data_IF_542650012336
#
_entry.id   IF_542650012336
#
_cell.length_a   1.000
_cell.length_b   1.000
_cell.length_c   1.000
_cell.angle_alpha   90.00
_cell.angle_beta   90.00
_cell.angle_gamma   90.00
#
_symmetry.space_group_name_H-M   'P 1'
#
loop_
_entity.id
_entity.type
_entity.pdbx_description
1 polymer ?
#
# COMPACT_ATOMS: atom_id res chain seq x y z
N UNK A 1 15.27 5.12 -24.17
CA UNK A 1 15.30 6.63 -23.94
C UNK A 1 16.61 6.82 -23.41
N UNK A 2 16.90 7.57 -23.96
CA UNK A 2 18.46 8.37 -23.43
C UNK A 2 18.02 8.71 -21.81
N UNK A 3 19.38 8.24 -20.67
CA UNK A 3 19.50 8.81 -19.76
C UNK A 3 19.80 10.25 -19.82
N UNK A 4 17.92 10.74 -19.26
CA UNK A 4 18.01 12.05 -18.46
C UNK A 4 19.00 12.66 -17.83
N UNK A 5 20.19 13.33 -18.39
CA UNK A 5 21.01 13.83 -17.27
C UNK A 5 20.76 14.39 -15.90
N UNK A 6 20.93 13.88 -14.61
CA UNK A 6 20.88 14.18 -13.18
C UNK A 6 20.91 15.61 -13.27
N UNK A 7 19.98 16.22 -12.46
CA UNK A 7 20.60 17.98 -12.12
C UNK A 7 20.50 17.81 -10.46
N UNK A 8 21.44 18.66 -10.22
CA UNK A 8 21.72 18.72 -8.74
C UNK A 8 20.48 18.86 -7.96
N UNK A 9 19.77 19.22 -8.58
CA UNK A 9 18.00 19.15 -7.50
C UNK A 9 17.84 17.70 -7.46
N UNK A 10 17.93 16.83 -8.42
CA UNK A 10 17.39 15.53 -8.45
C UNK A 10 18.24 14.54 -7.33
N UNK A 11 19.56 14.70 -7.07
CA UNK A 11 20.50 14.92 -6.12
C UNK A 11 20.25 15.12 -5.10
N UNK A 12 19.78 15.94 -4.89
CA UNK A 12 19.85 16.40 -3.55
C UNK A 12 18.24 16.17 -3.05
N UNK A 13 17.03 15.54 -3.93
CA UNK A 13 16.11 14.98 -3.59
C UNK A 13 16.38 13.72 -3.13
N UNK A 14 17.21 13.28 -3.87
CA UNK A 14 17.46 11.40 -3.83
C UNK A 14 18.44 11.35 -2.01
N UNK A 15 19.04 12.70 -2.38
CA UNK A 15 19.63 12.36 -0.72
C UNK A 15 18.83 12.87 0.42
N UNK A 16 17.99 13.53 0.23
CA UNK A 16 16.77 14.10 1.34
C UNK A 16 15.87 12.53 1.72
N UNK A 17 15.68 11.90 0.60
CA UNK A 17 14.84 10.61 0.77
C UNK A 17 15.88 9.54 1.29
N UNK A 18 16.68 9.47 1.31
CA UNK A 18 17.83 8.43 1.81
C UNK A 18 18.10 9.11 2.94
N UNK A 19 18.26 10.18 3.66
CA UNK A 19 18.64 10.21 4.75
C UNK A 19 16.95 10.34 5.54
N UNK A 20 15.77 10.61 5.27
CA UNK A 20 14.52 10.41 5.77
C UNK A 20 14.57 8.61 6.00
N UNK A 21 14.32 8.19 5.19
CA UNK A 21 14.51 6.83 5.58
C UNK A 21 15.35 5.89 6.24
N UNK A 22 16.56 6.62 6.51
CA UNK A 22 17.85 6.10 7.47
C UNK A 22 17.21 6.48 8.46
N UNK A 23 16.59 7.80 9.10
CA UNK A 23 15.90 8.14 10.26
C UNK A 23 15.12 7.20 10.70
N UNK A 24 13.76 7.42 9.91
CA UNK A 24 12.17 6.26 9.83
C UNK A 24 12.92 4.80 10.54
N UNK A 25 14.26 4.78 10.07
CA UNK A 25 14.47 2.77 10.23
C UNK A 25 15.33 2.84 11.36
N UNK A 26 15.85 4.16 11.79
CA UNK A 26 16.85 3.81 13.06
C UNK A 26 15.77 4.02 14.45
N UNK A 27 14.86 5.26 14.09
CA UNK A 27 14.41 6.12 15.03
C UNK A 27 15.34 7.22 16.03
N UNK A 28 16.23 6.97 16.30
CA UNK A 28 17.36 8.11 16.64
C UNK A 28 18.82 7.72 16.30
N UNK A 29 19.34 8.61 15.39
CA UNK A 29 20.89 8.27 14.88
C UNK A 29 21.62 10.05 15.35
N UNK A 30 23.14 9.83 14.77
CA UNK A 30 23.85 10.59 14.58
C UNK A 30 23.75 10.99 13.30
N UNK A 31 24.10 11.96 12.50
CA UNK A 31 25.15 12.43 11.48
C UNK A 31 26.30 11.81 10.88
N UNK A 32 26.71 10.91 11.58
CA UNK A 32 27.76 10.05 11.20
C UNK A 32 27.37 8.48 11.30
N UNK A 33 26.27 8.30 11.38
CA UNK A 33 25.55 6.97 11.56
C UNK A 33 24.81 7.23 10.08
N UNK A 34 24.26 8.13 9.94
CA UNK A 34 23.25 8.54 8.73
C UNK A 34 24.46 8.75 7.27
N UNK A 35 25.57 9.23 7.37
CA UNK A 35 26.16 9.09 6.25
C UNK A 35 26.81 7.40 6.25
N UNK A 36 27.04 6.90 7.11
CA UNK A 36 27.12 5.29 7.05
C UNK A 36 26.40 4.70 6.40
N UNK A 37 25.09 4.71 6.97
CA UNK A 37 23.87 4.15 6.42
C UNK A 37 23.39 4.30 4.93
N UNK A 38 23.63 5.62 4.95
CA UNK A 38 23.47 5.98 3.51
C UNK A 38 24.52 6.08 2.50
N UNK A 39 25.43 6.07 3.08
CA UNK A 39 26.80 6.28 1.77
C UNK A 39 26.90 7.37 1.10
N UNK A 40 26.09 8.65 1.27
CA UNK A 40 26.44 9.83 1.20
C UNK A 40 27.63 10.15 2.09
N UNK A 41 28.13 11.53 1.56
CA UNK A 41 29.02 12.43 2.09
C UNK A 41 28.16 12.71 3.18
N UNK A 42 29.57 13.43 4.39
CA UNK A 42 29.12 14.29 5.35
C UNK A 42 28.82 15.51 5.26
N UNK A 43 29.58 15.98 4.36
CA UNK A 43 28.84 17.62 4.00
C UNK A 43 27.71 17.31 3.29
N UNK A 44 27.09 16.41 2.36
CA UNK A 44 25.50 16.26 2.28
C UNK A 44 24.85 15.89 3.16
N UNK A 45 24.99 14.57 4.19
CA UNK A 45 24.03 14.87 4.84
C UNK A 45 24.19 16.05 5.98
N UNK A 46 24.94 16.51 6.36
CA UNK A 46 25.48 17.86 7.06
C UNK A 46 24.19 19.16 6.08
N UNK A 47 24.67 18.95 5.06
CA UNK A 47 23.44 19.31 4.18
C UNK A 47 22.28 19.65 4.07
N UNK A 48 21.95 18.24 4.09
CA UNK A 48 20.19 17.45 4.22
C UNK A 48 19.51 17.58 5.49
N UNK A 49 20.56 17.32 6.55
CA UNK A 49 19.80 17.61 7.75
C UNK A 49 19.52 19.22 8.47
N UNK A 50 20.85 20.16 7.86
CA UNK A 50 20.29 21.43 8.34
C UNK A 50 18.99 22.00 7.39
N UNK A 51 18.51 21.01 6.57
CA UNK A 51 17.81 21.89 5.77
C UNK A 51 16.20 21.10 6.76
N UNK A 52 16.25 19.78 6.53
CA UNK A 52 15.41 19.05 7.77
C UNK A 52 15.26 19.41 8.84
N UNK A 53 16.10 19.95 9.86
CA UNK A 53 16.01 21.26 10.76
C UNK A 53 15.35 22.26 10.96
N UNK A 54 15.79 23.03 9.56
CA UNK A 54 15.05 24.17 9.37
C UNK A 54 13.86 24.30 9.13
N UNK A 55 13.06 23.27 8.34
CA UNK A 55 11.74 22.84 8.14
C UNK A 55 11.29 22.16 9.25
N UNK A 56 11.64 22.20 10.42
CA UNK A 56 10.98 21.26 11.62
C UNK A 56 10.62 19.75 11.50
N UNK A 57 11.09 18.99 10.31
CA UNK A 57 11.11 17.52 10.32
C UNK A 57 12.07 16.87 10.96
N UNK A 58 12.98 17.19 11.50
CA UNK A 58 14.00 16.75 11.77
C UNK A 58 13.98 17.37 13.65
N UNK A 59 14.43 16.94 14.79
CA UNK A 59 14.48 17.46 15.71
C UNK A 59 15.81 17.23 16.64
N UNK A 60 16.85 17.70 17.00
CA UNK A 60 17.86 17.13 17.96
C UNK A 60 17.07 16.53 19.45
N UNK A 61 17.76 15.52 19.35
CA UNK A 61 17.07 14.48 20.70
C UNK A 61 18.55 14.81 21.46
N UNK A 62 18.22 14.33 23.03
CA UNK A 62 19.36 14.22 23.87
C UNK A 62 20.84 14.11 23.23
N UNK A 63 21.78 14.74 23.95
CA UNK A 63 23.37 14.49 23.47
C UNK A 63 23.48 12.75 24.32
N UNK A 64 23.97 12.20 23.73
CA UNK A 64 24.59 10.97 23.77
C UNK A 64 25.69 10.87 24.65
N UNK A 65 25.73 11.24 26.44
CA UNK A 65 27.04 11.06 26.59
C UNK A 65 27.78 9.58 26.83
N UNK A 66 28.56 9.61 25.36
CA UNK A 66 29.60 8.31 25.47
C UNK A 66 30.47 8.37 26.63
N UNK A 67 31.56 7.28 27.20
CA UNK A 67 32.46 7.70 28.08
C UNK A 67 33.67 8.28 27.47
N UNK A 68 34.14 8.41 26.32
CA UNK A 68 35.30 9.58 25.58
C UNK A 68 34.54 9.60 24.58
N UNK A 69 35.23 11.08 24.15
CA UNK A 69 35.03 11.50 22.53
C UNK A 69 34.00 12.52 22.77
N UNK A 70 33.79 13.54 21.92
CA UNK A 70 32.80 14.97 21.51
C UNK A 70 31.64 14.51 21.46
N UNK A 71 30.56 14.83 22.62
CA UNK A 71 29.06 14.80 22.45
C UNK A 71 28.66 14.36 21.29
N UNK A 72 27.85 13.81 20.72
CA UNK A 72 27.23 13.44 19.90
C UNK A 72 25.69 13.88 19.84
N UNK A 73 25.49 15.04 18.91
CA UNK A 73 23.63 14.91 18.98
C UNK A 73 22.79 14.32 18.37
N UNK A 74 22.01 13.36 18.96
CA UNK A 74 21.60 12.63 18.47
C UNK A 74 20.32 13.14 17.76
N UNK A 75 19.85 12.81 16.55
CA UNK A 75 18.64 13.19 15.47
C UNK A 75 17.20 12.13 15.44
N UNK A 76 16.12 12.95 15.47
CA UNK A 76 14.84 11.92 15.12
C UNK A 76 14.00 12.48 14.26
N UNK A 77 13.10 12.50 13.86
CA UNK A 77 11.72 12.83 13.09
C UNK A 77 11.44 13.47 14.34
N UNK A 78 10.66 14.85 14.25
CA UNK A 78 9.93 15.48 14.88
C UNK A 78 8.10 15.09 14.82
N UNK A 79 7.93 13.67 15.73
CA UNK A 79 6.44 13.68 16.06
C UNK A 79 5.82 14.64 16.54
N UNK A 80 6.31 16.04 17.17
CA UNK A 80 4.97 16.88 17.30
C UNK A 80 5.21 18.00 16.02
N UNK A 81 5.48 17.93 15.31
CA UNK A 81 5.79 18.32 14.18
C UNK A 81 4.31 18.84 13.42
N UNK A 82 2.96 17.92 13.59
CA UNK A 82 2.32 17.86 13.28
C UNK A 82 1.53 16.43 12.70
N UNK A 83 0.35 16.42 12.43
CA UNK A 83 -0.22 14.97 12.60
C UNK A 83 -0.55 14.99 10.74
N UNK A 84 -0.72 13.73 10.63
CA UNK A 84 -1.13 13.07 8.81
C UNK A 84 -1.86 12.40 9.25
N UNK A 85 -2.71 12.11 7.68
CA UNK A 85 -4.22 11.29 7.65
C UNK A 85 -3.99 10.24 6.71
N UNK A 86 -4.16 9.42 6.81
CA UNK A 86 -4.37 8.20 5.77
C UNK A 86 -5.87 7.76 5.63
N UNK A 87 -6.52 7.60 4.38
CA UNK A 87 -7.95 7.08 4.67
C UNK A 87 -7.28 5.90 3.51
N UNK A 88 -8.26 4.73 4.24
CA UNK A 88 -8.47 3.95 3.27
C UNK A 88 -9.51 3.41 2.76
N UNK A 89 -10.08 3.97 1.57
CA UNK A 89 -11.84 3.31 1.16
C UNK A 89 -11.79 2.36 0.48
N UNK A 90 -12.24 1.44 0.88
CA UNK A 90 -12.63 -0.10 0.68
C UNK A 90 -13.63 -0.15 0.37
N UNK A 91 -14.46 -1.18 -0.28
CA UNK A 91 -15.67 -1.63 -0.56
C UNK A 91 -16.77 -1.82 0.43
N UNK A 92 -15.73 -2.41 1.52
CA UNK A 92 -16.57 -3.29 3.47
C UNK A 92 -16.13 -1.73 4.09
N UNK A 93 -15.55 -0.72 3.69
CA UNK A 93 -14.86 0.04 4.79
C UNK A 93 -14.65 1.70 4.34
N UNK A 94 -14.64 2.33 4.98
CA UNK A 94 -13.45 3.58 4.90
C UNK A 94 -12.77 3.41 6.19
N UNK A 95 -11.80 3.46 6.57
CA UNK A 95 -10.86 3.69 7.69
C UNK A 95 -10.04 4.79 7.23
N UNK A 96 -10.04 5.80 8.41
CA UNK A 96 -8.82 6.76 8.67
C UNK A 96 -8.00 6.55 9.63
N UNK A 97 -6.76 6.31 9.85
CA UNK A 97 -6.00 6.13 10.46
C UNK A 97 -4.68 7.51 11.31
N UNK A 98 -4.73 7.99 11.74
CA UNK A 98 -3.60 9.37 12.04
C UNK A 98 -2.55 8.89 12.18
N UNK A 99 -1.90 9.33 11.61
CA UNK A 99 -0.05 9.70 11.95
C UNK A 99 0.70 10.53 12.75
N UNK A 100 1.19 10.70 13.57
CA UNK A 100 2.63 11.63 14.12
C UNK A 100 3.39 11.78 12.80
N UNK A 101 4.53 12.97 12.50
CA UNK A 101 4.54 12.83 11.57
C UNK A 101 6.25 12.28 11.13
N UNK A 102 6.77 11.27 12.23
CA UNK A 102 7.42 10.67 11.97
C UNK A 102 6.96 9.06 11.49
N UNK A 103 5.61 8.62 10.70
CA UNK A 103 4.46 7.87 10.65
C UNK A 103 4.43 6.89 11.34
N UNK A 104 4.21 6.99 13.08
CA UNK A 104 3.85 5.90 14.15
C UNK A 104 2.09 6.11 13.78
N UNK A 105 1.61 4.97 13.89
CA UNK A 105 0.05 5.23 14.25
C UNK A 105 -0.27 6.08 15.62
N UNK A 106 -1.08 7.08 15.25
CA UNK A 106 -1.76 7.40 16.68
C UNK A 106 -2.81 6.78 16.96
N UNK A 107 -3.86 7.26 16.00
CA UNK A 107 -5.18 6.91 16.46
C UNK A 107 -5.74 6.00 14.79
N UNK A 108 -6.87 5.32 15.44
CA UNK A 108 -7.74 5.15 14.19
C UNK A 108 -9.04 4.61 13.83
N UNK A 109 -9.88 5.09 12.92
CA UNK A 109 -11.42 4.94 13.15
C UNK A 109 -11.87 4.41 11.98
N UNK A 110 -13.02 3.26 12.03
CA UNK A 110 -13.15 2.62 10.73
C UNK A 110 -14.72 3.05 10.40
N UNK A 111 -15.23 3.53 9.31
CA UNK A 111 -17.06 3.35 9.19
C UNK A 111 -17.22 2.49 8.22
N UNK A 112 -18.46 1.34 8.81
CA UNK A 112 -18.86 0.40 7.94
C UNK A 112 -19.34 1.27 6.45
N UNK A 113 -18.96 0.75 5.48
CA UNK A 113 -19.40 0.68 3.87
C UNK A 113 -20.10 -0.14 3.94
N UNK A 114 -21.49 0.02 3.05
CA UNK A 114 -22.17 -1.34 1.98
C UNK A 114 -21.44 -1.51 0.80
N UNK A 115 -20.92 -2.62 0.46
CA UNK A 115 -20.69 -3.34 -1.08
C UNK A 115 -21.44 -2.88 -1.84
N UNK A 116 -22.75 -2.40 -1.88
CA UNK A 116 -24.06 -2.15 -2.34
C UNK A 116 -24.36 -0.71 -2.64
N UNK A 117 -23.67 0.08 -2.06
CA UNK A 117 -23.75 1.55 -1.72
C UNK A 117 -22.90 2.50 -2.71
N UNK A 118 -22.99 3.13 -4.12
CA UNK A 118 -22.78 3.55 -4.72
C UNK A 118 -22.93 5.04 -4.89
N UNK A 119 -23.26 5.77 -3.86
CA UNK A 119 -24.29 7.37 -4.00
C UNK A 119 -22.77 7.82 -3.37
N UNK A 120 -21.93 8.94 -4.18
CA UNK A 120 -20.89 9.91 -4.18
C UNK A 120 -20.99 10.51 -2.80
N UNK A 121 -22.11 11.11 -3.06
CA UNK A 121 -22.28 11.42 -1.55
C UNK A 121 -21.73 11.07 -0.20
N UNK A 122 -22.49 9.92 -0.21
CA UNK A 122 -22.17 8.84 1.31
C UNK A 122 -21.05 8.29 1.15
N UNK A 123 -19.60 8.90 0.46
CA UNK A 123 -18.50 7.75 0.22
C UNK A 123 -17.68 9.48 0.88
N UNK A 124 -18.12 10.51 0.43
CA UNK A 124 -17.73 11.79 0.89
C UNK A 124 -17.94 11.93 2.30
N UNK A 125 -19.16 11.59 2.54
CA UNK A 125 -19.37 11.71 3.84
C UNK A 125 -18.85 10.52 5.18
N UNK A 126 -18.61 9.72 4.17
CA UNK A 126 -18.39 8.44 5.36
C UNK A 126 -16.61 8.53 5.33
N UNK A 127 -15.88 9.13 4.47
CA UNK A 127 -14.52 10.04 4.44
C UNK A 127 -14.48 10.91 5.69
N UNK A 128 -15.53 12.09 5.64
CA UNK A 128 -15.57 13.32 6.43
C UNK A 128 -14.86 12.38 7.65
N UNK A 129 -16.65 11.50 7.89
CA UNK A 129 -16.81 11.13 9.74
C UNK A 129 -15.78 9.91 10.02
N UNK A 130 -15.00 9.45 8.98
CA UNK A 130 -13.61 8.75 9.71
C UNK A 130 -12.77 9.12 9.65
N UNK A 131 -12.28 10.48 8.70
CA UNK A 131 -11.42 11.12 9.42
C UNK A 131 -11.86 12.45 10.88
N UNK A 132 -12.94 12.74 11.04
CA UNK A 132 -13.28 13.16 12.30
C UNK A 132 -13.15 12.37 13.48
N UNK A 133 -13.68 11.13 13.33
CA UNK A 133 -13.67 10.27 14.39
C UNK A 133 -12.22 9.86 14.89
N UNK A 134 -11.47 9.64 14.10
CA UNK A 134 -10.15 9.49 13.87
C UNK A 134 -9.56 10.36 14.88
N UNK A 135 -9.20 11.65 14.28
CA UNK A 135 -8.94 13.43 14.59
C UNK A 135 -9.52 13.13 16.39
N UNK A 136 -10.68 12.74 16.34
CA UNK A 136 -11.24 13.22 17.86
C UNK A 136 -10.46 12.18 18.79
N UNK A 137 -10.35 11.13 18.42
CA UNK A 137 -9.77 9.68 19.19
C UNK A 137 -8.12 9.75 19.39
N UNK A 138 -7.44 10.54 18.50
CA UNK A 138 -6.30 11.00 18.51
C UNK A 138 -6.04 12.63 19.72
N UNK A 139 -6.65 13.27 20.23
CA UNK A 139 -7.41 14.38 20.36
C UNK A 139 -6.44 15.50 19.36
N UNK A 140 -6.45 15.17 18.02
CA UNK A 140 -5.99 16.17 17.06
C UNK A 140 -6.57 17.36 16.92
N UNK A 141 -6.21 18.31 17.11
CA UNK A 141 -7.01 19.71 16.69
C UNK A 141 -6.92 19.93 15.21
N UNK A 142 -7.77 19.85 13.89
CA UNK A 142 -7.69 19.95 12.64
C UNK A 142 -6.89 21.35 12.18
N UNK A 143 -5.94 22.12 12.97
CA UNK A 143 -5.23 22.88 12.43
C UNK A 143 -3.60 22.61 12.99
N UNK A 144 -3.75 21.31 13.43
CA UNK A 144 -2.11 21.02 13.39
C UNK A 144 -2.23 19.24 12.52
N UNK A 145 -3.16 19.41 11.50
CA UNK A 145 -3.24 18.28 9.96
C UNK A 145 -2.23 18.57 9.32
N UNK A 146 -0.85 18.24 9.19
CA UNK A 146 -0.15 18.67 7.95
C UNK A 146 -0.71 18.01 6.22
N UNK A 147 -1.56 17.17 6.24
CA UNK A 147 -2.07 16.77 5.10
C UNK A 147 -2.72 15.15 5.42
N UNK A 148 -4.14 14.89 4.56
CA UNK A 148 -4.66 13.97 4.34
C UNK A 148 -4.55 13.42 3.27
N UNK A 149 -4.36 12.22 3.01
CA UNK A 149 -4.52 11.13 1.95
C UNK A 149 -5.01 10.23 2.04
N UNK A 150 -5.85 10.12 0.42
CA UNK A 150 -7.27 9.24 0.41
C UNK A 150 -6.76 8.65 -0.76
N UNK A 151 -6.77 7.18 0.14
CA UNK A 151 -7.15 6.27 -0.91
C UNK A 151 -8.32 5.62 -1.20
N UNK A 152 -8.61 5.68 -2.98
CA UNK A 152 -9.72 5.30 -3.54
C UNK A 152 -9.51 3.77 -4.42
N UNK A 153 -10.67 2.91 -4.63
CA UNK A 153 -10.51 1.70 -5.81
C UNK A 153 -11.08 3.09 -6.83
N UNK A 154 -10.81 2.77 -8.35
CA UNK A 154 -11.46 3.50 -9.32
C UNK A 154 -11.31 4.28 -9.96
N UNK A 155 -10.74 4.43 -11.09
CA UNK A 155 -10.37 5.82 -12.23
C UNK A 155 -9.93 7.23 -11.65
N UNK A 156 -8.85 7.17 -11.76
CA UNK A 156 -8.04 8.18 -12.09
C UNK A 156 -7.54 8.80 -13.46
N UNK A 157 -8.84 10.05 -13.47
CA UNK A 157 -8.55 10.67 -15.08
C UNK A 157 -9.70 10.63 -16.44
N UNK A 158 -10.14 11.90 -16.60
CA UNK A 158 -10.24 12.30 -17.78
C UNK A 158 -9.69 12.01 -19.10
N UNK A 159 -10.61 11.38 -20.25
CA UNK A 159 -10.76 11.94 -21.62
C UNK A 159 -11.44 11.16 -22.75
N UNK A 160 -12.62 12.00 -22.96
CA UNK A 160 -13.44 11.46 -24.00
C UNK A 160 -13.93 9.93 -24.40
N UNK A 161 -15.23 9.74 -24.72
CA UNK A 161 -15.55 9.52 -25.70
C UNK A 161 -16.10 7.70 -25.75
N UNK A 162 -17.00 7.17 -24.70
CA UNK A 162 -17.68 5.74 -24.98
C UNK A 162 -16.70 4.89 -24.62
N UNK A 163 -16.71 3.84 -23.34
CA UNK A 163 -16.72 2.39 -23.02
C UNK A 163 -17.65 2.03 -21.70
N UNK A 164 -18.81 1.59 -21.37
CA UNK A 164 -19.29 1.43 -20.42
C UNK A 164 -18.46 0.39 -19.52
N UNK A 165 -18.83 0.12 -18.22
CA UNK A 165 -18.57 -0.19 -16.58
C UNK A 165 -17.18 0.52 -16.14
N UNK A 166 -17.64 1.88 -15.30
CA UNK A 166 -17.51 2.81 -14.35
C UNK A 166 -18.70 2.41 -13.29
N UNK A 167 -16.98 1.91 -12.03
CA UNK A 167 -17.15 3.01 -10.86
C UNK A 167 -16.61 3.87 -10.63
N UNK A 168 -17.20 4.92 -11.62
CA UNK A 168 -18.06 6.20 -11.16
C UNK A 168 -16.67 7.60 -10.54
N UNK A 169 -16.39 8.30 -11.33
CA UNK A 169 -16.62 9.68 -10.83
C UNK A 169 -15.20 10.09 -9.86
N UNK A 170 -14.56 9.60 -9.30
CA UNK A 170 -13.58 9.86 -8.28
C UNK A 170 -12.97 11.81 -8.60
N UNK A 171 -13.32 12.13 -9.59
CA UNK A 171 -12.67 13.57 -9.77
C UNK A 171 -13.50 14.60 -10.61
N UNK A 172 -14.75 13.91 -10.34
CA UNK A 172 -16.09 15.65 -9.51
C UNK A 172 -16.14 16.01 -8.39
N UNK A 173 -15.40 15.27 -7.53
CA UNK A 173 -15.36 15.29 -6.31
C UNK A 173 -14.29 15.72 -5.49
N UNK A 174 -13.29 16.06 -6.08
CA UNK A 174 -12.24 16.52 -5.15
C UNK A 174 -12.57 18.11 -4.62
N UNK A 175 -12.59 18.65 -5.73
CA UNK A 175 -13.28 20.35 -4.70
C UNK A 175 -14.03 19.51 -3.54
N UNK A 176 -15.09 19.06 -3.48
CA UNK A 176 -16.04 18.78 -2.86
C UNK A 176 -15.21 17.65 -1.60
N UNK A 177 -14.35 17.22 -1.40
CA UNK A 177 -13.61 16.54 -0.51
C UNK A 177 -12.94 17.65 -0.07
N UNK A 178 -12.11 18.54 -0.61
CA UNK A 178 -11.40 19.84 -0.12
C UNK A 178 -12.24 20.60 0.79
N UNK A 179 -13.41 21.05 0.34
CA UNK A 179 -14.29 21.53 0.94
C UNK A 179 -15.40 20.77 2.59
N UNK A 180 -15.40 19.86 2.21
CA UNK A 180 -15.89 18.77 3.15
C UNK A 180 -15.04 18.56 4.37
N UNK A 181 -13.61 18.67 3.67
CA UNK A 181 -12.59 18.38 4.86
C UNK A 181 -11.87 19.94 5.48
N UNK A 182 -11.84 20.71 4.37
CA UNK A 182 -10.93 21.99 4.71
C UNK A 182 -9.44 21.66 5.12
N UNK A 183 -9.17 20.27 4.37
CA UNK A 183 -7.89 20.39 4.86
C UNK A 183 -7.56 20.18 3.59
N UNK A 184 -5.65 20.05 3.83
CA UNK A 184 -4.89 20.02 2.28
C UNK A 184 -4.89 17.95 2.06
N UNK A 185 -5.43 18.01 0.85
CA UNK A 185 -5.92 16.67 0.64
C UNK A 185 -4.81 16.43 -1.07
N UNK A 186 -4.61 14.50 -0.92
CA UNK A 186 -3.94 14.51 -1.77
C UNK A 186 -4.78 13.12 -2.31
N UNK A 187 -4.78 12.55 -3.79
CA UNK A 187 -5.43 11.66 -4.13
C UNK A 187 -4.76 10.38 -4.56
N UNK A 188 -4.77 8.82 -4.63
CA UNK A 188 -4.03 8.03 -5.27
C UNK A 188 -4.91 6.62 -5.45
N UNK A 189 -4.20 5.59 -5.78
CA UNK A 189 -4.94 4.01 -6.24
C UNK A 189 -4.43 3.80 -5.10
N UNK A 190 -4.88 2.67 -3.88
CA UNK A 190 -4.77 1.72 -3.24
C UNK A 190 -3.46 1.47 -3.73
N UNK A 191 -3.25 0.54 -4.43
CA UNK A 191 -2.15 0.12 -5.67
C UNK A 191 -1.01 1.04 -5.08
N UNK A 192 -1.04 2.04 -5.50
CA UNK A 192 0.13 3.28 -5.09
C UNK A 192 0.39 3.45 -4.17
N UNK A 193 -0.77 3.64 -2.96
CA UNK A 193 0.09 3.81 -1.83
C UNK A 193 0.48 2.10 -1.07
N UNK A 194 -0.34 1.30 -1.19
CA UNK A 194 0.59 -0.13 -1.25
C UNK A 194 2.14 -0.40 -1.52
N UNK A 195 2.03 0.37 -2.92
CA UNK A 195 4.04 0.17 -3.25
C UNK A 195 4.51 1.03 -2.15
N UNK A 196 4.06 2.35 -2.23
CA UNK A 196 4.67 3.35 -1.26
C UNK A 196 4.97 2.95 0.35
N UNK A 197 3.99 2.41 0.74
CA UNK A 197 4.03 1.59 1.92
C UNK A 197 5.63 0.36 2.20
N UNK A 198 5.40 0.11 0.79
CA UNK A 198 6.83 -0.96 0.94
C UNK A 198 7.72 -1.04 0.45
N UNK A 199 7.63 0.33 -0.10
CA UNK A 199 8.66 1.31 -0.59
C UNK A 199 9.58 2.02 0.84
N UNK A 200 8.66 2.27 1.81
CA UNK A 200 9.05 3.17 3.06
C UNK A 200 9.19 2.47 4.15
N UNK A 201 8.40 1.30 4.25
CA UNK A 201 8.49 0.24 5.29
C UNK A 201 8.85 -1.40 5.33
N UNK A 202 8.75 -1.37 4.19
CA UNK A 202 8.35 -2.90 3.36
C UNK A 202 9.89 -3.60 2.93
N UNK A 203 9.42 -4.63 2.06
CA UNK A 203 10.72 -5.20 1.45
C UNK A 203 11.24 -4.06 0.19
N UNK A 204 10.67 -3.17 -0.10
CA UNK A 204 11.38 -1.63 -0.95
C UNK A 204 12.72 -1.10 -0.12
N UNK A 205 12.96 -1.53 0.64
CA UNK A 205 14.36 -0.97 1.89
C UNK A 205 15.17 -1.43 0.95
N UNK A 206 15.18 -3.03 0.85
CA UNK A 206 16.21 -4.22 0.65
C UNK A 206 16.19 -4.20 -1.12
N UNK A 207 15.36 -4.07 -1.75
CA UNK A 207 15.09 -4.37 -3.32
C UNK A 207 14.79 -3.40 -4.02
N UNK A 208 15.58 -3.50 -5.19
CA UNK A 208 15.33 -2.06 -6.02
C UNK A 208 13.64 -2.80 -6.82
N UNK A 209 13.87 -4.07 -6.68
CA UNK A 209 12.52 -4.45 -7.90
C UNK A 209 11.56 -4.92 -7.20
N UNK A 210 10.32 -5.12 -6.89
CA UNK A 210 9.63 -5.95 -5.68
C UNK A 210 7.86 -5.42 -6.62
N UNK A 211 7.18 -6.50 -5.74
CA UNK A 211 5.84 -6.67 -6.39
C UNK A 211 5.20 -7.00 -4.83
N UNK A 212 4.42 -6.09 -4.71
CA UNK A 212 3.38 -6.67 -3.42
C UNK A 212 1.66 -6.66 -4.03
N UNK A 213 1.45 -7.84 -4.00
CA UNK A 213 -0.23 -8.09 -4.22
C UNK A 213 -1.48 -8.00 -3.02
N UNK A 214 -2.07 -7.02 -3.52
CA UNK A 214 -3.35 -7.40 -2.57
C UNK A 214 -4.62 -8.37 -2.85
N UNK A 215 -4.65 -8.77 -1.88
CA UNK A 215 -5.97 -9.87 -1.81
C UNK A 215 -7.35 -9.15 -0.71
N UNK A 216 -7.93 -9.14 -1.52
CA UNK A 216 -9.12 -9.03 -0.67
C UNK A 216 -10.46 -9.23 -1.55
N UNK A 217 -11.23 -8.09 -1.25
CA UNK A 217 -12.72 -8.07 -1.79
C UNK A 217 -12.07 -7.76 -3.82
N UNK A 218 -11.25 -6.74 -3.69
CA UNK A 218 -10.22 -6.73 -4.96
C UNK A 218 -9.36 -7.40 -5.17
N UNK A 219 -8.52 -7.01 -6.32
CA UNK A 219 -7.65 -8.14 -6.21
C UNK A 219 -6.33 -7.05 -7.08
N UNK A 220 -5.12 -6.18 -6.74
CA UNK A 220 -3.98 -6.05 -7.78
C UNK A 220 -2.59 -5.89 -7.05
N UNK A 221 -1.51 -5.08 -8.26
CA UNK A 221 -0.06 -4.93 -7.79
C UNK A 221 0.31 -3.84 -7.54
N UNK A 222 1.19 -3.38 -6.55
CA UNK A 222 1.90 -2.18 -6.13
C UNK A 222 2.96 -2.91 -6.58
N UNK A 223 3.43 -1.77 -7.75
CA UNK A 223 5.15 -2.35 -8.45
C UNK A 223 6.30 -1.62 -8.28
N UNK A 224 7.16 -1.59 -7.52
CA UNK A 224 8.59 -1.38 -7.81
C UNK A 224 9.17 -1.65 -8.58
N UNK A 225 9.77 -0.68 -9.37
CA UNK A 225 10.73 -1.24 -10.18
C UNK A 225 11.82 -0.38 -10.40
N UNK A 226 13.39 -0.43 -9.77
CA UNK A 226 14.43 0.42 -10.13
C UNK A 226 14.33 1.58 -9.02
N UNK A 227 13.86 0.90 -7.98
CA UNK A 227 13.19 1.70 -6.61
C UNK A 227 12.43 3.20 -7.24
N UNK A 228 11.56 2.71 -8.02
CA UNK A 228 10.17 3.80 -8.77
C UNK A 228 8.96 3.28 -8.85
N UNK A 229 7.83 3.04 -7.98
CA UNK A 229 7.04 3.23 -8.06
C UNK A 229 6.24 3.44 -9.46
N UNK A 230 5.76 2.25 -10.34
CA UNK A 230 5.46 2.41 -11.53
C UNK A 230 4.17 2.48 -11.54
N UNK A 231 3.84 3.67 -11.87
CA UNK A 231 2.64 4.24 -12.45
C UNK A 231 1.75 3.82 -13.91
N UNK A 232 2.43 3.76 -14.37
CA UNK A 232 1.84 3.64 -16.27
C UNK A 232 1.80 4.53 -16.63
N UNK A 233 1.26 4.60 -17.65
CA UNK A 233 0.91 6.48 -18.94
C UNK A 233 -0.66 6.69 -18.13
N UNK A 234 -0.74 6.03 -17.50
CA UNK A 234 -2.64 6.83 -16.98
C UNK A 234 -2.76 6.53 -15.24
N UNK A 235 -1.69 6.07 -14.92
CA UNK A 235 -1.86 5.57 -13.36
C UNK A 235 -2.45 4.08 -13.13
N UNK A 236 -2.53 3.23 -14.02
CA UNK A 236 -3.36 1.94 -14.31
C UNK A 236 -2.57 0.77 -13.81
N UNK A 237 -1.27 1.33 -14.04
CA UNK A 237 -0.24 0.08 -14.14
C UNK A 237 -0.18 -0.68 -12.52
N UNK A 238 -0.56 -2.32 -12.69
CA UNK A 238 -0.87 -2.67 -11.39
C UNK A 238 -2.20 -3.05 -11.44
N UNK A 239 -3.07 -2.97 -12.26
CA UNK A 239 -4.49 -3.40 -12.42
C UNK A 239 -4.54 -4.66 -12.74
N UNK A 240 -3.36 -5.97 -12.36
CA UNK A 240 -2.88 -7.37 -12.45
C UNK A 240 -4.33 -8.06 -12.15
N UNK A 241 -5.56 -7.30 -11.14
CA UNK A 241 -6.31 -8.57 -11.09
C UNK A 241 -7.36 -8.62 -12.30
N UNK A 242 -7.46 -7.69 -13.12
CA UNK A 242 -7.99 -7.62 -14.26
C UNK A 242 -7.37 -8.18 -15.63
N UNK A 243 -6.32 -8.66 -15.57
CA UNK A 243 -5.23 -9.11 -16.47
C UNK A 243 -5.87 -11.37 -16.73
N UNK A 244 -6.09 -11.59 -17.93
CA UNK A 244 -6.72 -12.92 -18.51
C UNK A 244 -6.40 -13.97 -17.92
N UNK A 245 -6.44 -14.76 -16.84
CA UNK A 245 -5.88 -15.99 -16.27
C UNK A 245 -7.06 -17.28 -17.13
N UNK A 246 -8.37 -17.12 -17.93
CA UNK A 246 -8.88 -18.07 -18.10
C UNK A 246 -9.59 -17.13 -19.30
N UNK A 247 -9.48 -18.09 -20.60
CA UNK A 247 -10.25 -17.47 -21.87
C UNK A 247 -11.79 -18.13 -21.62
N UNK A 248 -12.91 -16.89 -21.61
CA UNK A 248 -14.15 -17.67 -21.76
C UNK A 248 -14.69 -17.90 -20.12
N UNK A 249 -13.90 -17.37 -19.24
CA UNK A 249 -14.07 -17.71 -17.94
C UNK A 249 -14.85 -17.37 -16.94
N UNK A 250 -15.07 -17.40 -15.99
CA UNK A 250 -16.14 -17.02 -15.05
C UNK A 250 -16.04 -15.22 -15.34
N UNK A 251 -16.93 -14.70 -15.11
CA UNK A 251 -17.65 -13.18 -14.95
C UNK A 251 -16.74 -12.43 -13.99
N UNK A 252 -16.42 -11.68 -14.52
CA UNK A 252 -15.64 -10.28 -13.34
C UNK A 252 -16.61 -9.31 -13.35
N UNK A 253 -16.76 -8.55 -12.22
CA UNK A 253 -17.04 -7.54 -11.90
C UNK A 253 -17.03 -6.56 -12.42
N UNK A 254 -15.73 -6.53 -13.25
CA UNK A 254 -15.18 -5.23 -14.28
C UNK A 254 -15.74 -5.37 -15.61
N UNK A 255 -17.04 -6.33 -15.82
CA UNK A 255 -17.54 -6.77 -16.89
C UNK A 255 -16.53 -7.74 -18.27
N UNK A 256 -15.65 -7.99 -17.70
CA UNK A 256 -15.12 -8.56 -18.54
C UNK A 256 -14.85 -10.13 -17.62
N UNK A 257 -14.35 -11.33 -18.39
CA UNK A 257 -14.50 -12.73 -18.17
C UNK A 257 -13.24 -13.28 -18.27
N UNK A 258 -12.84 -13.73 -17.18
CA UNK A 258 -11.68 -14.90 -17.14
C UNK A 258 -10.95 -14.29 -16.27
N UNK A 259 -10.67 -12.73 -15.43
CA UNK A 259 -9.82 -11.63 -14.82
C UNK A 259 -9.46 -13.18 -13.57
N UNK A 260 -8.20 -12.43 -13.21
CA UNK A 260 -7.54 -13.41 -11.83
C UNK A 260 -8.09 -13.10 -10.67
N UNK A 261 -8.97 -11.71 -10.63
CA UNK A 261 -9.73 -11.54 -9.49
C UNK A 261 -10.92 -12.36 -9.27
N UNK A 262 -11.24 -12.74 -10.47
CA UNK A 262 -13.05 -13.57 -10.82
C UNK A 262 -12.53 -15.11 -10.04
N UNK A 263 -11.17 -15.32 -9.42
CA UNK A 263 -10.54 -16.50 -9.46
C UNK A 263 -10.26 -16.38 -7.94
N UNK A 264 -9.23 -15.48 -7.77
CA UNK A 264 -8.46 -15.12 -6.66
C UNK A 264 -9.04 -14.42 -5.59
N UNK A 265 -9.80 -13.31 -5.41
CA UNK A 265 -10.50 -12.50 -5.17
C UNK A 265 -12.00 -13.05 -4.28
N UNK A 266 -12.05 -12.36 -2.94
CA UNK A 266 -13.13 -13.45 -1.68
C UNK A 266 -14.17 -14.44 -2.52
N UNK A 267 -14.66 -13.47 -3.28
CA UNK A 267 -16.02 -14.05 -4.29
C UNK A 267 -15.61 -15.03 -5.09
N UNK A 268 -14.24 -15.33 -5.77
CA UNK A 268 -13.46 -16.01 -6.33
C UNK A 268 -13.44 -17.46 -5.73
N UNK A 269 -12.86 -17.01 -4.72
CA UNK A 269 -12.47 -18.00 -3.12
C UNK A 269 -13.59 -18.90 -3.21
N UNK A 270 -15.26 -17.82 -2.80
CA UNK A 270 -16.19 -18.43 -2.25
C UNK A 270 -16.83 -19.71 -3.49
N UNK A 271 -16.92 -18.88 -5.04
CA UNK A 271 -17.55 -19.66 -6.20
C UNK A 271 -16.37 -20.88 -6.27
N UNK A 272 -15.30 -21.04 -5.62
CA UNK A 272 -14.21 -22.04 -5.82
C UNK A 272 -14.63 -23.16 -4.72
N UNK A 273 -15.19 -22.68 -3.50
CA UNK A 273 -15.62 -23.98 -2.79
C UNK A 273 -16.93 -24.16 -2.90
N UNK A 274 -18.12 -23.61 -3.52
CA UNK A 274 -19.64 -23.85 -3.71
C UNK A 274 -19.14 -24.92 -5.23
N UNK A 275 -18.48 -24.45 -5.68
CA UNK A 275 -18.03 -25.54 -6.92
C UNK A 275 -17.37 -26.97 -6.48
N UNK A 276 -16.46 -27.20 -5.41
CA UNK A 276 -16.14 -28.35 -4.62
C UNK A 276 -17.55 -29.06 -4.12
N UNK A 277 -17.96 -27.96 -2.71
CA UNK A 277 -19.03 -28.43 -2.38
C UNK A 277 -20.45 -27.70 -2.22
N UNK A 278 -21.53 -27.65 -2.88
CA UNK A 278 -22.65 -26.85 -3.33
C UNK A 278 -23.09 -26.99 -1.98
N UNK A 279 -23.39 -27.97 -1.29
CA UNK A 279 -24.11 -27.89 0.58
C UNK A 279 -23.05 -27.49 1.42
N UNK A 280 -21.76 -26.84 0.77
CA UNK A 280 -21.38 -26.27 2.27
C UNK A 280 -22.07 -25.05 2.58
N UNK A 281 -22.04 -24.92 4.23
CA UNK A 281 -22.25 -23.86 4.89
C UNK A 281 -21.45 -22.88 4.62
N UNK A 282 -20.23 -22.01 4.01
CA UNK A 282 -19.56 -21.09 4.26
C UNK A 282 -20.37 -20.67 3.08
N UNK A 283 -20.38 -21.69 1.86
CA UNK A 283 -20.20 -21.18 0.15
C UNK A 283 -21.89 -19.42 0.19
N UNK A 284 -22.48 -20.16 1.32
CA UNK A 284 -23.69 -19.37 1.41
C UNK A 284 -23.55 -17.64 2.31
N UNK A 285 -22.35 -17.52 2.83
CA UNK A 285 -21.79 -16.66 3.63
C UNK A 285 -22.01 -15.30 2.96
N UNK A 286 -22.92 -14.27 3.24
CA UNK A 286 -23.02 -13.44 2.28
C UNK A 286 -21.95 -11.66 2.56
N UNK A 287 -21.33 -12.03 3.64
CA UNK A 287 -20.40 -10.75 3.90
C UNK A 287 -19.37 -11.42 3.42
N UNK A 288 -18.00 -10.75 2.99
CA UNK A 288 -16.43 -11.46 2.39
C UNK A 288 -15.60 -11.61 3.69
N UNK A 289 -15.64 -10.67 4.72
CA UNK A 289 -14.66 -10.94 5.37
C UNK A 289 -14.99 -12.24 5.97
N UNK A 290 -16.43 -12.05 6.74
CA UNK A 290 -16.75 -13.25 7.62
C UNK A 290 -17.07 -14.93 6.83
N UNK A 291 -17.55 -14.39 5.18
CA UNK A 291 -16.77 -16.12 4.87
C UNK A 291 -15.18 -15.99 4.71
N UNK A 292 -14.23 -15.39 4.46
CA UNK A 292 -12.46 -15.11 4.72
C UNK A 292 -12.68 -15.90 6.32
N UNK A 293 -12.84 -15.49 7.45
CA UNK A 293 -12.45 -15.36 8.31
C UNK A 293 -12.98 -16.88 8.75
N UNK A 294 -14.14 -17.51 8.25
CA UNK A 294 -14.55 -18.52 8.40
C UNK A 294 -14.08 -19.84 8.17
N UNK A 295 -13.74 -19.42 6.95
CA UNK A 295 -12.47 -20.43 6.18
C UNK A 295 -11.21 -20.87 7.03
N UNK A 296 -10.86 -19.34 7.75
CA UNK A 296 -9.62 -19.30 8.30
C UNK A 296 -9.78 -20.49 9.37
N UNK A 297 -10.78 -20.45 10.24
CA UNK A 297 -11.47 -20.99 10.88
C UNK A 297 -11.76 -22.37 10.83
N UNK A 298 -12.17 -22.76 9.92
CA UNK A 298 -12.15 -24.01 9.04
C UNK A 298 -11.04 -24.95 8.35
N UNK A 299 -9.64 -24.40 8.31
CA UNK A 299 -8.65 -24.87 8.08
C UNK A 299 -7.75 -25.21 9.63
N UNK A 300 -8.05 -24.77 10.94
CA UNK A 300 -7.46 -24.83 12.33
C UNK A 300 -7.71 -26.41 12.63
N UNK A 301 -6.38 -26.99 13.20
CA UNK A 301 -6.69 -28.39 14.08
C UNK A 301 -7.71 -28.69 14.51
N UNK A 302 -8.13 -29.79 14.79
CA UNK A 302 -7.13 -31.18 14.98
C UNK A 302 -7.81 -31.88 13.25
N UNK A 303 -8.82 -31.49 12.73
CA UNK A 303 -9.30 -32.02 11.41
C UNK A 303 -9.28 -30.62 10.52
N UNK A 304 -9.19 -30.04 9.59
CA UNK A 304 -9.14 -29.41 8.40
C UNK A 304 -10.60 -29.89 7.59
N UNK A 305 -11.53 -28.71 7.50
CA UNK A 305 -12.34 -29.08 6.93
C UNK A 305 -11.55 -29.73 5.10
N UNK A 306 -12.22 -30.56 4.44
CA UNK A 306 -11.35 -30.76 3.51
C UNK A 306 -11.77 -30.05 2.30
N UNK A 307 -13.06 -29.90 1.63
CA UNK A 307 -13.54 -29.11 1.00
C UNK A 307 -12.86 -27.46 1.04
N UNK A 308 -12.25 -27.14 2.08
CA UNK A 308 -11.96 -25.91 2.62
C UNK A 308 -10.17 -26.12 2.32
N UNK A 309 -10.03 -26.93 2.58
CA UNK A 309 -8.61 -27.38 2.40
C UNK A 309 -8.33 -27.32 0.80
N UNK A 310 -8.92 -28.18 -0.06
CA UNK A 310 -8.65 -27.82 -1.56
C UNK A 310 -9.37 -26.40 -2.19
N UNK A 311 -10.26 -26.05 -1.46
CA UNK A 311 -10.51 -24.59 -2.57
C UNK A 311 -9.33 -23.39 -1.77
N UNK A 312 -8.72 -24.00 -0.64
CA UNK A 312 -7.02 -22.71 -0.73
C UNK A 312 -6.27 -23.77 -2.05
N UNK A 313 -5.78 -24.48 -1.87
CA UNK A 313 -5.27 -25.46 -3.20
C UNK A 313 -5.21 -25.17 -4.45
N UNK A 314 -6.87 -25.51 -4.93
CA UNK A 314 -7.38 -24.04 -6.08
C UNK A 314 -6.72 -23.00 -6.53
N UNK A 315 -7.28 -22.16 -5.38
CA UNK A 315 -7.13 -20.76 -5.05
C UNK A 315 -5.52 -20.53 -5.45
N UNK A 316 -4.35 -21.17 -4.81
CA UNK A 316 -2.92 -21.34 -4.75
C UNK A 316 -2.65 -21.16 -5.48
N UNK A 317 -3.21 -22.32 -6.99
CA UNK A 317 -2.33 -22.53 -7.96
C UNK A 317 -3.24 -21.53 -9.48
N UNK A 318 -4.57 -21.00 -9.12
CA UNK A 318 -4.87 -19.79 -9.70
C UNK A 318 -3.95 -18.31 -9.61
N UNK A 319 -3.90 -18.08 -8.31
CA UNK A 319 -2.46 -17.09 -7.90
C UNK A 319 -1.14 -17.51 -8.58
N UNK A 320 -0.98 -18.78 -7.93
CA UNK A 320 0.36 -18.97 -8.62
C UNK A 320 0.99 -18.69 -10.47
N UNK A 321 0.06 -19.36 -11.18
CA UNK A 321 0.17 -19.33 -12.35
C UNK A 321 -0.05 -17.65 -12.65
N UNK A 322 -0.66 -17.00 -12.05
CA UNK A 322 -0.92 -15.51 -12.32
C UNK A 322 0.04 -15.02 -11.98
N UNK A 323 0.76 -15.33 -11.16
CA UNK A 323 2.05 -14.64 -10.19
C UNK A 323 3.43 -14.88 -11.38
N UNK A 324 3.05 -15.97 -11.84
CA UNK A 324 4.52 -16.45 -12.60
C UNK A 324 4.16 -15.83 -14.05
N UNK A 325 2.91 -15.18 -14.43
CA UNK A 325 3.30 -14.30 -15.62
C UNK A 325 3.90 -12.80 -15.26
N UNK A 326 3.27 -12.52 -13.90
CA UNK A 326 4.28 -11.24 -13.55
C UNK A 326 5.78 -11.51 -13.31
N UNK A 327 6.16 -12.42 -12.43
CA UNK A 327 7.89 -12.88 -12.69
C UNK A 327 8.67 -12.76 -14.55
N UNK A 328 7.81 -13.41 -15.36
CA UNK A 328 7.53 -13.80 -16.22
C UNK A 328 7.91 -12.24 -17.37
N UNK A 329 7.47 -10.95 -16.99
CA UNK A 329 6.59 -9.73 -17.07
C UNK A 329 7.92 -9.03 -16.61
N UNK A 330 7.88 -8.86 -15.11
CA UNK A 330 8.84 -7.81 -14.79
C UNK A 330 10.18 -8.17 -14.35
N UNK A 331 10.21 -9.63 -13.92
CA UNK A 331 11.04 -10.39 -13.39
C UNK A 331 11.64 -9.71 -11.30
N UNK A 332 10.97 -9.46 -11.05
CA UNK A 332 10.98 -8.91 -9.10
C UNK A 332 12.09 -9.69 -8.54
N UNK A 333 12.87 -9.39 -7.26
CA UNK A 333 13.50 -9.56 -6.73
C UNK A 333 12.74 -10.43 -5.84
N UNK A 334 11.84 -10.03 -5.57
CA UNK A 334 10.53 -10.51 -4.23
C UNK A 334 9.48 -10.15 -4.94
N UNK A 335 8.32 -11.22 -4.12
CA UNK A 335 6.69 -10.86 -4.30
C UNK A 335 6.35 -10.87 -2.46
N UNK A 336 6.05 -9.61 -2.38
CA UNK A 336 5.08 -9.75 -0.96
C UNK A 336 3.48 -9.79 -1.37
N UNK A 337 2.48 -10.52 -0.39
CA UNK A 337 1.10 -10.78 -0.14
C UNK A 337 0.77 -9.82 0.92
N UNK A 338 -0.80 -9.17 0.47
CA UNK A 338 -0.82 -8.02 1.80
C UNK A 338 -2.51 -8.14 1.27
N UNK A 339 -3.33 -7.49 2.10
CA UNK A 339 -4.69 -7.24 2.11
C UNK A 339 -5.43 -8.48 3.01
N UNK A 340 -6.81 -8.18 3.24
CA UNK A 340 -6.73 -8.78 4.72
C UNK A 340 -7.50 -10.18 4.31
N UNK A 341 -7.54 -10.80 3.21
CA UNK A 341 -7.30 -12.04 3.01
C UNK A 341 -5.84 -12.99 3.00
N UNK A 342 -5.41 -12.39 2.80
CA UNK A 342 -3.74 -13.13 3.22
C UNK A 342 -3.87 -12.87 4.31
N UNK A 343 -4.21 -11.87 5.69
CA UNK A 343 -3.73 -11.68 6.65
C UNK A 343 -4.65 -12.72 7.51
N UNK A 344 -5.50 -13.50 7.11
CA UNK A 344 -6.88 -14.49 7.70
C UNK A 344 -6.20 -15.82 7.05
N UNK A 345 -5.81 -15.92 5.70
CA UNK A 345 -5.32 -17.26 5.37
C UNK A 345 -4.03 -17.38 5.07
N UNK A 346 -3.31 -16.44 4.89
CA UNK A 346 -1.43 -16.23 4.81
C UNK A 346 -0.99 -18.10 4.95
N UNK A 347 -0.78 -18.57 6.79
CA UNK A 347 -0.46 -19.97 6.75
C UNK A 347 -0.82 -20.53 6.01
N UNK A 348 -1.65 -20.91 5.34
CA UNK A 348 -2.55 -21.93 4.67
C UNK A 348 -2.26 -21.72 3.16
N UNK A 349 -2.40 -20.47 2.90
CA UNK A 349 -1.98 -19.78 1.05
C UNK A 349 -0.98 -19.81 0.65
N UNK A 350 0.34 -19.27 1.23
CA UNK A 350 1.53 -18.80 0.44
C UNK A 350 1.95 -20.00 0.75
N UNK A 351 2.24 -20.91 1.51
CA UNK A 351 3.02 -21.90 1.10
C UNK A 351 2.68 -22.70 -0.25
N UNK A 352 1.62 -23.03 -0.63
CA UNK A 352 1.17 -23.54 -1.59
C UNK A 352 1.12 -22.32 -2.67
N UNK A 353 1.02 -21.80 -2.87
CA UNK A 353 1.37 -19.98 -3.60
C UNK A 353 2.37 -20.63 -4.41
N UNK A 354 3.57 -20.44 -3.14
CA UNK A 354 5.42 -20.89 -3.15
C UNK A 354 5.81 -21.86 -4.28
N UNK A 355 5.04 -23.17 -4.10
CA UNK A 355 5.27 -23.40 -5.09
C UNK A 355 4.80 -23.79 -6.57
N UNK A 356 3.35 -23.51 -6.38
CA UNK A 356 2.78 -23.13 -7.73
C UNK A 356 3.59 -21.96 -8.53
N UNK A 357 4.53 -20.86 -8.26
CA UNK A 357 4.96 -20.20 -8.90
C UNK A 357 6.15 -20.77 -9.26
N UNK A 358 6.83 -21.03 -8.82
CA UNK A 358 8.11 -21.63 -9.21
C UNK A 358 7.89 -23.02 -9.98
N UNK A 359 6.39 -23.56 -10.32
CA UNK A 359 6.26 -24.69 -11.27
C UNK A 359 5.78 -24.09 -12.44
N UNK A 360 4.99 -22.80 -12.41
CA UNK A 360 4.49 -22.02 -13.57
C UNK A 360 5.35 -20.97 -14.44
N UNK A 361 6.29 -20.07 -13.58
CA UNK A 361 7.16 -19.36 -14.28
C UNK A 361 8.22 -19.98 -15.20
N UNK A 362 8.53 -19.30 -16.61
CA UNK A 362 9.45 -19.63 -17.39
C UNK A 362 10.68 -19.94 -16.93
N UNK A 363 11.38 -21.19 -16.90
CA UNK A 363 12.47 -21.59 -16.62
C UNK A 363 12.93 -21.71 -15.05
N UNK A 364 14.19 -21.26 -15.09
CA UNK A 364 14.28 -20.48 -13.66
C UNK A 364 14.19 -19.22 -13.02
N UNK A 365 13.52 -18.62 -13.40
CA UNK A 365 12.73 -17.09 -13.09
C UNK A 365 12.24 -17.25 -11.77
N UNK A 366 11.76 -18.31 -11.16
CA UNK A 366 11.74 -17.88 -10.26
C UNK A 366 12.56 -18.65 -8.85
N UNK A 367 13.58 -19.56 -9.57
CA UNK A 367 14.23 -19.97 -8.71
C UNK A 367 14.88 -19.59 -7.10
N UNK A 368 14.85 -18.51 -7.33
CA UNK A 368 15.29 -17.57 -6.07
C UNK A 368 14.26 -16.60 -5.55
N UNK A 369 13.49 -16.85 -6.12
CA UNK A 369 12.53 -15.71 -5.88
C UNK A 369 11.88 -16.04 -4.51
N UNK A 370 11.56 -14.95 -3.71
CA UNK A 370 11.02 -15.17 -2.27
C UNK A 370 9.55 -14.77 -2.53
N UNK A 371 8.39 -15.65 -2.33
CA UNK A 371 7.45 -15.26 -2.03
C UNK A 371 6.94 -14.97 -0.34
N UNK A 372 6.79 -14.14 0.18
CA UNK A 372 6.34 -13.85 1.26
C UNK A 372 4.57 -13.10 1.93
N UNK A 373 4.04 -13.23 3.38
CA UNK A 373 3.81 -12.07 3.81
C UNK A 373 4.25 -10.45 3.82
N UNK A 374 3.69 -9.71 3.90
CA UNK A 374 3.94 -8.19 3.78
C UNK A 374 4.60 -8.07 5.14
N UNK A 375 5.44 -7.42 5.51
CA UNK A 375 5.87 -7.20 7.05
C UNK A 375 5.25 -5.54 7.80
N UNK A 376 4.66 -4.58 6.25
CA UNK A 376 4.31 -3.48 6.50
C UNK A 376 3.12 -3.76 7.38
N UNK A 377 3.25 -3.25 8.85
CA UNK A 377 2.42 -3.24 9.72
C UNK A 377 1.24 -1.77 9.47
N UNK A 378 -0.15 -2.65 10.30
CA UNK A 378 -1.15 -2.26 9.87
C UNK A 378 -1.88 -1.94 8.47
N UNK A 379 -2.55 -1.10 8.92
CA UNK A 379 -3.31 -0.72 7.19
C UNK A 379 -1.79 -1.03 6.03
N UNK A 380 -1.89 -1.12 5.19
CA UNK A 380 -0.73 -0.97 4.54
C UNK A 380 -0.89 0.24 3.25
N UNK A 381 -2.07 0.43 3.02
CA UNK A 381 -3.34 1.50 1.99
C UNK A 381 -3.18 2.71 3.02
N UNK A 382 -3.53 2.43 3.93
CA UNK A 382 -3.89 4.04 4.88
C UNK A 382 -1.94 4.63 5.15
N UNK A 383 -1.23 3.82 5.35
CA UNK A 383 0.36 3.96 5.37
C UNK A 383 1.12 4.72 4.54
N UNK A 384 0.54 4.20 3.27
CA UNK A 384 1.48 4.38 1.99
C UNK A 384 0.32 5.95 1.43
N UNK A 385 -1.07 6.34 1.81
CA UNK A 385 -1.53 7.39 1.22
C UNK A 385 -1.03 8.53 2.29
N UNK A 386 -0.83 8.17 3.43
CA UNK A 386 -0.43 9.17 4.74
C UNK A 386 1.06 10.06 3.98
N UNK A 387 2.02 8.52 3.51
CA UNK A 387 3.75 9.12 3.49
C UNK A 387 3.31 9.80 1.87
N UNK A 388 2.47 9.54 1.04
CA UNK A 388 2.16 10.60 0.38
C UNK A 388 2.34 12.18 -0.09
N UNK A 389 1.11 12.00 1.13
CA UNK A 389 0.74 13.26 2.10
C UNK A 389 1.50 13.72 2.70
N UNK A 390 2.64 13.38 3.50
CA UNK A 390 3.71 13.92 3.55
C UNK A 390 4.79 14.37 3.02
N UNK A 391 5.03 13.46 2.13
CA UNK A 391 5.84 14.29 1.11
C UNK A 391 5.15 15.16 -0.08
N UNK A 392 4.06 15.18 -0.14
CA UNK A 392 2.93 16.51 -0.69
C UNK A 392 3.94 17.82 -0.13
N UNK A 393 3.23 17.74 1.51
CA UNK A 393 3.62 18.58 2.07
C UNK A 393 5.13 18.60 2.83
N UNK A 394 6.26 17.72 2.44
CA UNK A 394 7.85 18.38 2.21
C UNK A 394 7.40 19.28 1.26
N UNK A 395 6.92 18.53 -0.07
CA UNK A 395 7.24 19.47 -1.56
C UNK A 395 6.84 21.03 -0.84
N UNK A 396 5.83 21.02 -0.42
CA UNK A 396 5.18 23.02 -0.49
C UNK A 396 5.78 23.81 0.95
N UNK A 397 6.82 22.87 1.33
CA UNK A 397 7.74 23.63 2.49
C UNK A 397 9.42 23.73 2.16
N UNK A 398 9.41 23.40 0.41
CA UNK A 398 10.57 23.12 -0.07
C UNK A 398 11.11 21.95 0.18
N UNK A 399 11.11 20.94 1.08
CA UNK A 399 11.69 20.10 1.34
C UNK A 399 11.30 18.84 0.39
N UNK A 400 11.24 19.20 -1.06
CA UNK A 400 11.13 17.89 -1.70
C UNK A 400 11.85 17.05 -1.99
N UNK A 401 11.54 15.56 -1.46
CA UNK A 401 11.67 14.25 -1.75
C UNK A 401 11.92 13.22 -3.49
N UNK A 402 12.50 12.84 -3.95
CA UNK A 402 12.53 12.16 -5.13
C UNK A 402 11.28 11.24 -5.55
N UNK A 403 10.96 11.56 -6.68
CA UNK A 403 9.65 10.83 -8.06
C UNK A 403 8.30 10.18 -6.79
N UNK A 404 7.61 10.98 -6.41
CA UNK A 404 6.38 10.45 -6.18
C UNK A 404 6.05 11.94 -7.72
N UNK A 405 5.64 11.15 -8.70
CA UNK A 405 4.71 12.14 -10.15
C UNK A 405 3.30 11.90 -8.79
N UNK A 406 2.94 13.53 -8.57
CA UNK A 406 1.77 13.79 -8.54
C UNK A 406 0.36 12.74 -8.39
N UNK A 407 0.75 12.47 -6.60
CA UNK A 407 -0.66 12.14 -5.89
C UNK A 407 -1.49 13.51 -6.26
N UNK A 408 -2.76 13.39 -7.11
CA UNK A 408 -3.90 14.42 -7.72
C UNK A 408 -4.31 15.32 -6.45
#
# INVERSE_FOLDING_TARGET
MAPTRRTSRDIRSESRLDVLHALLTAGETTRNDLARTTGLSTATVATVVSDLLSGGIVTEARVASGRVGRPTTLLRLNQDRGRIVGVDVAETYIRAVVFDAALDEVASAEVAADERHDETEEVVDGIARAVDAALAEAGTPRGEVLGVGISLPGSMQRWGGASPVMPNAAWRHLDRIHERLGLPVVLDNPLKAIATAELWFGQGRKHSSTITVNLGTGVGAGIILNGAILRGATNFAGEWGHSLLALDGRPCRCGRRGCVEAYVGADGIQRTLGAINPEHRLASVTHQRDFIGALATALEPPEPDPAVTETIERTARYLGAALADLVAIVNPETITLTGWTVWALGDHLVPAVRRSVVEEAPGDSAADLEVEVSTVRGNSVATGIATIALERFLSDVGLVTTRVPTAL
#
